data_IF_397543690343
#
_entry.id   IF_397543690343
#
_cell.length_a   1.000
_cell.length_b   1.000
_cell.length_c   1.000
_cell.angle_alpha   90.00
_cell.angle_beta   90.00
_cell.angle_gamma   90.00
#
_symmetry.space_group_name_H-M   'P 1'
#
loop_
_entity.id
_entity.type
_entity.pdbx_description
1 polymer ?
#
# COMPACT_ATOMS: atom_id res chain seq x y z
N UNK A 1 12.00 10.49 6.28
CA UNK A 1 10.88 9.90 5.40
C UNK A 1 10.14 9.31 5.79
N UNK A 2 8.17 9.60 5.73
CA UNK A 2 7.54 9.28 5.70
C UNK A 2 6.91 8.03 6.12
N UNK A 3 6.73 7.26 7.09
CA UNK A 3 6.44 5.75 6.75
C UNK A 3 4.48 5.74 7.17
N UNK A 4 3.64 4.92 6.79
CA UNK A 4 2.18 4.83 7.43
C UNK A 4 1.60 3.88 6.98
N UNK A 5 0.72 3.35 7.95
CA UNK A 5 0.27 1.97 7.93
C UNK A 5 -0.76 2.41 7.07
N UNK A 6 -0.97 1.51 6.15
CA UNK A 6 -2.34 1.35 5.43
C UNK A 6 -3.21 -0.41 5.18
N UNK A 7 -4.15 -0.62 5.29
CA UNK A 7 -4.58 -1.51 4.53
C UNK A 7 -5.13 -1.30 3.37
N UNK A 8 -4.96 -2.35 2.38
CA UNK A 8 -4.92 -2.33 1.20
C UNK A 8 -6.43 -2.94 0.67
N UNK A 9 -7.22 -2.23 0.03
CA UNK A 9 -8.42 -2.99 -0.28
C UNK A 9 -8.46 -3.62 -1.32
N UNK A 10 -7.75 -3.11 -2.11
CA UNK A 10 -7.95 -3.33 -3.70
C UNK A 10 -6.55 -3.28 -4.79
N UNK A 11 -6.83 -3.86 -5.65
CA UNK A 11 -5.87 -3.16 -6.86
C UNK A 11 -6.48 -2.60 -7.91
N UNK A 12 -5.37 -1.11 -8.01
CA UNK A 12 -5.99 -0.56 -9.08
C UNK A 12 -5.31 -0.55 -10.80
N UNK A 13 -6.29 -0.48 -11.80
CA UNK A 13 -5.48 -0.49 -12.63
C UNK A 13 -4.15 -0.06 -13.20
N UNK A 14 -3.24 -0.54 -13.76
CA UNK A 14 -1.99 -0.19 -13.91
C UNK A 14 -0.81 -1.20 -12.37
N UNK A 15 -1.58 -1.96 -11.72
CA UNK A 15 -1.48 -2.76 -10.09
C UNK A 15 -0.98 -2.28 -8.82
N UNK A 16 -1.00 -1.14 -8.99
CA UNK A 16 -1.10 -0.44 -7.50
C UNK A 16 -1.85 -1.03 -6.58
N UNK A 17 -1.83 -1.42 -5.30
CA UNK A 17 -3.04 -1.49 -4.10
C UNK A 17 -3.54 -0.03 -4.03
N UNK A 18 -4.45 -0.12 -3.74
CA UNK A 18 -5.60 1.16 -2.83
C UNK A 18 -5.87 0.57 -1.78
N UNK A 19 -5.33 1.97 -0.50
CA UNK A 19 -5.84 1.95 0.39
C UNK A 19 -6.32 3.36 1.02
N UNK A 20 -6.32 3.71 2.40
CA UNK A 20 -6.96 4.72 2.90
C UNK A 20 -6.18 5.11 3.99
N UNK A 21 -5.81 6.43 4.53
CA UNK A 21 -5.25 6.59 5.69
C UNK A 21 -5.94 8.16 5.94
N UNK A 22 -6.51 8.26 6.60
CA UNK A 22 -7.47 9.74 7.20
C UNK A 22 -7.80 9.65 6.37
N UNK A 23 -8.99 8.93 5.74
CA UNK A 23 -9.96 9.64 4.51
C UNK A 23 -8.83 9.55 3.42
N UNK A 24 -7.80 9.72 2.97
CA UNK A 24 -6.99 10.15 1.96
C UNK A 24 -6.84 8.68 1.38
N UNK A 25 -7.20 8.57 0.04
CA UNK A 25 -6.65 7.50 -0.75
C UNK A 25 -4.79 7.24 -0.78
N UNK A 26 -4.25 6.46 -0.61
CA UNK A 26 -2.83 5.81 -0.55
C UNK A 26 -2.97 4.68 -1.72
N UNK A 27 -1.99 4.96 -2.87
CA UNK A 27 -1.69 3.70 -3.88
C UNK A 27 -0.12 3.41 -3.57
N UNK A 28 -0.16 1.97 -2.77
CA UNK A 28 1.16 1.42 -2.37
C UNK A 28 1.69 0.63 -3.63
N UNK A 29 2.64 0.36 -3.71
CA UNK A 29 3.01 -0.97 -4.83
C UNK A 29 3.80 -1.62 -3.70
N UNK A 30 4.28 -3.28 -4.35
CA UNK A 30 4.28 -4.48 -3.39
C UNK A 30 3.89 -4.52 -2.24
N UNK A 31 2.16 -4.27 -2.69
CA UNK A 31 0.97 -5.12 -1.73
C UNK A 31 0.04 -5.89 -2.76
N UNK A 32 -0.73 -6.36 -1.81
CA UNK A 32 -1.82 -7.17 -2.60
C UNK A 32 -3.21 -6.97 -1.31
N UNK A 33 -4.32 -7.18 -2.43
CA UNK A 33 -5.73 -6.68 -1.33
C UNK A 33 -5.97 -7.87 -0.05
N UNK A 34 -5.83 -6.94 0.85
CA UNK A 34 -6.49 -8.22 1.79
C UNK A 34 -5.06 -8.04 3.14
N UNK A 35 -4.15 -6.93 2.47
CA UNK A 35 -2.90 -6.85 3.63
C UNK A 35 -2.75 -5.65 4.08
N UNK A 36 -2.35 -5.52 5.04
CA UNK A 36 -1.62 -4.61 5.93
C UNK A 36 -0.34 -4.31 6.07
N UNK A 37 -0.19 -3.24 5.05
CA UNK A 37 1.47 -2.75 4.62
C UNK A 37 1.94 -1.82 5.44
N UNK A 38 2.89 -1.37 6.09
CA UNK A 38 3.83 -0.37 5.97
C UNK A 38 4.09 0.04 4.79
N UNK A 39 3.70 1.49 4.25
CA UNK A 39 4.10 2.32 3.17
C UNK A 39 4.87 3.05 3.09
N UNK A 40 5.84 3.15 2.90
CA UNK A 40 7.17 4.73 2.89
C UNK A 40 6.74 5.54 1.19
N UNK A 41 6.36 6.83 2.24
CA UNK A 41 5.52 7.61 0.95
C UNK A 41 6.49 8.09 -0.15
N UNK A 42 6.73 8.23 -1.04
CA UNK A 42 7.59 8.52 -2.44
C UNK A 42 6.78 9.94 -2.60
N UNK A 43 5.46 10.20 -2.86
CA UNK A 43 4.76 11.24 -2.66
C UNK A 43 3.81 11.51 -2.44
N UNK A 44 3.56 13.02 -2.10
CA UNK A 44 2.27 13.42 -1.44
C UNK A 44 1.82 14.23 -2.37
N UNK A 45 0.36 14.30 -2.87
CA UNK A 45 -0.41 15.21 -3.10
C UNK A 45 -1.96 15.76 -2.45
N UNK A 46 -2.64 16.80 -2.87
CA UNK A 46 -3.32 17.26 -2.45
C UNK A 46 -4.55 16.09 -2.21
N UNK A 47 -4.90 15.74 -3.19
CA UNK A 47 -6.11 14.34 -3.40
C UNK A 47 -5.82 13.09 -2.76
N UNK A 48 -4.35 12.82 -3.24
CA UNK A 48 -3.41 11.02 -2.60
C UNK A 48 -2.20 11.06 -2.24
N UNK A 49 -2.12 10.00 -1.60
CA UNK A 49 -0.36 9.86 -1.48
C UNK A 49 -0.16 8.31 -2.07
N UNK A 50 1.07 8.56 -2.40
CA UNK A 50 1.91 7.41 -3.48
C UNK A 50 2.97 6.74 -2.73
N UNK A 51 3.16 5.70 -2.35
CA UNK A 51 4.41 4.85 -1.70
C UNK A 51 4.56 3.23 -2.42
N UNK A 52 5.87 2.96 -1.53
CA UNK A 52 6.19 1.81 -1.86
C UNK A 52 5.95 1.00 0.31
N UNK A 53 5.61 -0.54 -0.16
CA UNK A 53 5.36 -0.99 1.07
C UNK A 53 7.01 -1.47 1.46
N UNK A 54 7.65 -0.94 2.66
CA UNK A 54 8.65 -1.59 3.01
C UNK A 54 8.13 -2.26 4.33
N UNK A 55 7.50 -2.72 4.47
CA UNK A 55 7.10 -4.10 5.42
C UNK A 55 5.65 -4.49 5.44
N UNK A 56 5.11 -5.52 5.73
CA UNK A 56 3.93 -6.09 5.96
C UNK A 56 3.58 -6.67 7.07
N UNK A 57 2.68 -6.27 7.65
CA UNK A 57 2.32 -6.27 9.00
C UNK A 57 1.63 -7.62 8.84
N UNK A 58 0.35 -8.07 8.18
CA UNK A 58 -0.70 -8.52 7.80
C UNK A 58 -0.80 -9.54 6.08
N UNK A 59 -0.23 -10.22 6.06
CA UNK A 59 0.21 -10.91 5.10
C UNK A 59 -1.11 -11.60 4.13
N UNK A 60 -1.03 -11.87 2.97
CA UNK A 60 -2.12 -11.98 2.09
C UNK A 60 -1.60 -13.55 2.13
N UNK A 61 -3.03 -14.62 2.10
CA UNK A 61 -2.57 -15.93 1.40
C UNK A 61 -1.94 -16.32 0.42
N UNK A 62 -2.15 -15.35 -0.47
CA UNK A 62 -1.63 -15.00 -1.62
C UNK A 62 -0.72 -15.08 -2.17
N UNK A 63 0.49 -14.14 -0.60
CA UNK A 63 1.40 -13.85 -1.11
C UNK A 63 2.79 -15.24 -1.28
N UNK A 64 3.18 -14.47 -2.21
CA UNK A 64 4.86 -15.82 -2.46
C UNK A 64 6.13 -15.05 -2.55
N UNK A 65 7.03 -15.49 -1.82
CA UNK A 65 8.45 -14.77 -1.72
C UNK A 65 8.93 -15.82 -2.70
N UNK A 66 9.53 -14.28 -3.79
CA UNK A 66 10.18 -14.35 -4.68
C UNK A 66 11.98 -15.25 -4.50
N UNK A 67 11.82 -16.12 -5.33
CA UNK A 67 13.01 -17.13 -5.53
C UNK A 67 14.54 -16.30 -5.78
#
# INVERSE_FOLDING_TARGET
MDKITVEIVKLVNGGQGLGFHNGKPVFAWNVLPGETAVVKLTKKKTNYLEGIAVGISDASPERINPE
#
